data_IF_493666467620
#
_entry.id   IF_493666467620
#
_cell.length_a   1.000
_cell.length_b   1.000
_cell.length_c   1.000
_cell.angle_alpha   90.00
_cell.angle_beta   90.00
_cell.angle_gamma   90.00
#
_symmetry.space_group_name_H-M   'P 1'
#
loop_
_entity.id
_entity.type
_entity.pdbx_description
1 polymer ?
#
# COMPACT_ATOMS: atom_id res chain seq x y z
N UNK A 1 -11.54 -23.78 33.01
CA UNK A 1 -11.45 -22.60 33.70
C UNK A 1 -12.14 -21.67 33.04
N UNK A 2 -12.84 -20.59 33.31
CA UNK A 2 -13.36 -19.80 32.32
C UNK A 2 -12.26 -18.86 32.45
N UNK A 3 -11.95 -18.17 30.47
CA UNK A 3 -10.85 -17.71 30.51
C UNK A 3 -10.73 -16.18 30.62
N UNK A 4 -9.85 -15.94 31.39
CA UNK A 4 -9.31 -14.72 32.41
C UNK A 4 -8.08 -13.35 31.71
N UNK A 5 -8.86 -12.55 31.12
CA UNK A 5 -7.75 -11.78 30.39
C UNK A 5 -6.17 -11.46 31.04
N UNK A 6 -6.55 -11.19 32.29
CA UNK A 6 -5.14 -11.61 33.36
C UNK A 6 -4.09 -12.13 33.04
N UNK A 7 -4.76 -13.35 32.72
CA UNK A 7 -4.12 -15.20 32.94
C UNK A 7 -3.59 -15.04 31.39
N UNK A 8 -4.24 -14.55 30.59
CA UNK A 8 -3.84 -14.85 29.21
C UNK A 8 -2.66 -13.46 29.00
N UNK A 9 -2.64 -12.36 29.01
CA UNK A 9 -1.88 -11.89 29.12
C UNK A 9 -0.30 -12.12 29.61
N UNK A 10 -0.63 -12.55 30.99
CA UNK A 10 0.60 -13.08 31.48
C UNK A 10 1.25 -14.53 31.02
N UNK A 11 0.35 -15.14 30.43
CA UNK A 11 1.00 -16.41 29.66
C UNK A 11 1.37 -16.13 28.55
N UNK A 12 1.18 -15.05 27.63
CA UNK A 12 2.07 -14.53 26.47
C UNK A 12 3.32 -13.50 27.08
N UNK A 13 3.16 -13.35 28.18
CA UNK A 13 4.10 -11.90 28.71
C UNK A 13 5.91 -12.93 28.96
N UNK A 14 4.97 -14.43 29.55
CA UNK A 14 5.97 -15.07 30.15
C UNK A 14 6.55 -15.78 28.72
N UNK A 15 6.30 -15.85 27.43
CA UNK A 15 6.77 -16.54 25.97
C UNK A 15 6.08 -17.75 26.03
N UNK A 16 4.79 -17.70 26.65
CA UNK A 16 3.97 -19.21 26.30
C UNK A 16 3.15 -18.53 25.47
N UNK A 17 2.56 -19.67 24.27
CA UNK A 17 2.07 -19.55 23.65
C UNK A 17 0.58 -19.61 23.71
N UNK A 18 -0.42 -19.17 23.09
CA UNK A 18 -2.06 -19.03 23.55
C UNK A 18 -2.38 -19.93 22.31
N UNK A 19 -3.95 -20.80 22.82
CA UNK A 19 -4.33 -21.85 21.83
C UNK A 19 -4.86 -20.73 21.08
N UNK A 20 -5.84 -21.48 20.07
CA UNK A 20 -6.49 -20.37 19.01
C UNK A 20 -8.01 -20.53 19.96
N UNK A 21 -8.36 -20.90 20.69
CA UNK A 21 -9.50 -20.80 21.45
C UNK A 21 -9.44 -19.50 22.71
N UNK A 22 -8.02 -19.31 22.82
CA UNK A 22 -8.03 -18.04 23.96
C UNK A 22 -7.69 -17.12 23.31
N UNK A 23 -7.19 -16.88 21.98
CA UNK A 23 -7.03 -15.67 21.06
C UNK A 23 -8.81 -15.57 20.23
N UNK A 24 -9.18 -16.04 20.15
CA UNK A 24 -10.70 -15.76 19.77
C UNK A 24 -11.57 -15.33 20.75
N UNK A 25 -11.43 -16.01 21.76
CA UNK A 25 -12.12 -15.71 23.25
C UNK A 25 -11.66 -13.78 23.36
N UNK A 26 -10.16 -13.42 23.19
CA UNK A 26 -9.57 -12.25 23.76
C UNK A 26 -10.29 -11.14 22.62
N UNK A 27 -10.24 -11.39 21.47
CA UNK A 27 -10.76 -10.84 20.65
C UNK A 27 -12.41 -10.34 20.57
N UNK A 28 -12.99 -11.34 20.48
CA UNK A 28 -14.26 -11.23 20.73
C UNK A 28 -14.95 -10.76 22.39
N UNK A 29 -14.06 -10.36 22.99
CA UNK A 29 -14.52 -9.82 24.30
C UNK A 29 -14.17 -8.39 24.09
N UNK A 30 -12.86 -8.11 23.27
CA UNK A 30 -12.50 -6.99 22.88
C UNK A 30 -13.86 -6.17 21.96
N UNK A 31 -14.16 -6.53 20.93
CA UNK A 31 -14.76 -6.32 20.13
C UNK A 31 -16.40 -6.28 20.27
N UNK A 32 -16.58 -6.99 21.40
CA UNK A 32 -17.92 -6.71 22.36
C UNK A 32 -17.58 -5.69 23.49
N UNK A 33 -16.82 -4.78 23.19
CA UNK A 33 -16.67 -3.89 24.43
C UNK A 33 -16.46 -4.17 26.64
N UNK A 34 -16.73 -5.57 26.17
CA UNK A 34 -16.24 -6.54 28.01
C UNK A 34 -14.82 -6.43 28.48
N UNK A 35 -13.32 -6.36 26.91
CA UNK A 35 -11.97 -6.38 27.53
C UNK A 35 -11.82 -4.79 27.27
N UNK A 36 -11.30 -4.08 28.36
CA UNK A 36 -10.89 -2.75 27.81
C UNK A 36 -9.51 -2.49 27.45
N UNK A 37 -9.32 -1.23 26.52
CA UNK A 37 -8.45 -1.25 25.77
C UNK A 37 -6.57 -1.17 26.63
N UNK A 38 -6.67 -1.13 27.90
CA UNK A 38 -5.40 -0.86 28.70
C UNK A 38 -4.65 -2.46 28.50
N UNK A 39 -5.99 -3.18 28.48
CA UNK A 39 -5.80 -4.71 28.72
C UNK A 39 -5.26 -5.29 27.40
N UNK A 40 -5.96 -4.97 26.53
CA UNK A 40 -5.62 -5.04 25.19
C UNK A 40 -4.13 -4.63 24.98
N UNK A 41 -4.15 -3.24 24.83
CA UNK A 41 -2.88 -2.83 25.22
C UNK A 41 -1.49 -3.45 25.53
N UNK A 42 -1.80 -3.95 26.68
CA UNK A 42 -0.52 -5.00 27.77
C UNK A 42 -0.56 -6.30 26.57
N UNK A 43 -1.63 -7.00 26.35
CA UNK A 43 -1.83 -8.14 25.51
C UNK A 43 -1.23 -7.78 23.84
N UNK A 44 -1.34 -6.93 23.54
CA UNK A 44 -0.49 -5.76 22.24
C UNK A 44 1.06 -6.31 22.16
N UNK A 45 1.80 -5.51 23.38
CA UNK A 45 2.86 -5.25 24.00
C UNK A 45 3.67 -6.33 24.17
N UNK A 46 2.93 -7.69 24.75
CA UNK A 46 3.24 -8.97 25.65
C UNK A 46 3.59 -9.70 23.67
N UNK A 47 2.88 -9.46 23.01
CA UNK A 47 2.76 -10.15 21.27
C UNK A 47 4.05 -9.58 20.74
N UNK A 48 4.13 -8.30 20.53
CA UNK A 48 4.92 -7.40 20.46
C UNK A 48 6.26 -7.97 20.93
N UNK A 49 6.64 -7.79 22.14
CA UNK A 49 8.28 -8.28 22.63
C UNK A 49 8.35 -10.50 22.82
N UNK A 50 7.36 -10.80 22.61
CA UNK A 50 7.81 -12.40 22.55
C UNK A 50 7.00 -13.06 21.25
N UNK A 51 7.02 -12.44 20.21
CA UNK A 51 5.77 -12.59 18.85
C UNK A 51 4.74 -13.77 19.35
N UNK A 52 4.06 -13.89 17.99
CA UNK A 52 3.67 -15.01 17.60
C UNK A 52 3.62 -16.21 17.19
N UNK A 53 3.27 -17.65 17.44
CA UNK A 53 3.97 -18.30 16.35
C UNK A 53 2.44 -18.48 15.34
N UNK A 54 2.77 -18.99 14.48
CA UNK A 54 1.79 -19.15 13.24
C UNK A 54 -0.07 -19.50 13.83
N UNK A 55 0.14 -20.56 14.57
CA UNK A 55 -1.20 -21.02 15.23
C UNK A 55 -1.49 -19.84 15.54
N UNK A 56 -1.20 -18.54 16.82
CA UNK A 56 -1.53 -17.94 17.04
C UNK A 56 -1.59 -16.22 16.03
N UNK A 57 -1.01 -16.42 15.25
CA UNK A 57 -1.24 -15.45 14.14
C UNK A 57 -2.19 -16.03 13.23
N UNK A 58 -2.66 -17.44 12.43
CA UNK A 58 -3.60 -17.63 12.29
C UNK A 58 -5.19 -17.69 13.10
N UNK A 59 -4.91 -17.72 14.23
CA UNK A 59 -6.38 -17.50 14.89
C UNK A 59 -6.81 -16.13 15.01
N UNK A 60 -5.47 -15.15 15.05
CA UNK A 60 -5.94 -14.07 15.28
C UNK A 60 -6.26 -13.37 13.90
N UNK A 61 -5.87 -13.57 13.11
CA UNK A 61 -6.74 -13.45 11.83
C UNK A 61 -8.12 -13.91 11.26
N UNK A 62 -8.20 -14.84 11.49
CA UNK A 62 -9.51 -15.59 12.23
C UNK A 62 -10.24 -15.01 12.52
N UNK A 63 -10.07 -14.72 14.00
CA UNK A 63 -10.92 -13.90 15.20
C UNK A 63 -11.35 -12.53 14.60
N UNK A 64 -10.26 -11.71 13.90
CA UNK A 64 -10.56 -10.33 13.27
C UNK A 64 -11.25 -10.40 11.98
N UNK A 65 -10.97 -11.05 10.87
CA UNK A 65 -12.02 -11.45 10.00
C UNK A 65 -13.36 -11.72 10.33
N UNK A 66 -13.82 -12.70 11.75
CA UNK A 66 -14.82 -12.57 11.66
C UNK A 66 -15.53 -11.98 12.92
N UNK A 67 -14.71 -11.01 12.87
CA UNK A 67 -15.45 -9.39 13.84
C UNK A 67 -16.72 -8.67 13.30
N UNK A 68 -16.41 -8.75 12.15
CA UNK A 68 -17.58 -8.16 11.04
C UNK A 68 -18.05 -8.94 9.63
N UNK A 69 -18.10 -8.53 8.64
CA UNK A 69 -18.96 -8.85 7.57
C UNK A 69 -17.87 -9.60 6.46
N UNK A 70 -17.78 -10.75 6.20
CA UNK A 70 -17.26 -11.11 4.80
C UNK A 70 -17.80 -11.42 3.90
N UNK A 71 -17.71 -10.62 2.75
CA UNK A 71 -18.04 -10.32 1.44
C UNK A 71 -18.45 -11.16 0.69
N UNK A 72 -19.83 -11.43 0.67
CA UNK A 72 -19.75 -12.57 -0.59
C UNK A 72 -19.94 -12.20 -2.20
N UNK A 73 -18.71 -12.39 -2.27
CA UNK A 73 -18.83 -12.20 -4.05
C UNK A 73 -19.23 -13.25 -5.14
N UNK A 74 -19.69 -14.17 -4.62
CA UNK A 74 -20.20 -15.51 -5.87
C UNK A 74 -21.10 -15.27 -6.46
N UNK A 75 -21.92 -13.84 -7.09
CA UNK A 75 -22.57 -13.45 -8.20
C UNK A 75 -21.65 -13.08 -8.85
N UNK A 76 -20.72 -12.51 -9.02
CA UNK A 76 -19.83 -12.13 -9.77
C UNK A 76 -18.67 -13.11 -10.48
N UNK A 77 -19.52 -13.06 -11.94
CA UNK A 77 -18.05 -13.85 -12.53
C UNK A 77 -16.79 -13.57 -12.41
N UNK A 78 -16.10 -14.74 -12.17
CA UNK A 78 -14.52 -14.67 -12.84
C UNK A 78 -13.87 -14.92 -10.84
N UNK A 79 -12.70 -15.39 -11.33
CA UNK A 79 -11.89 -15.57 -10.05
C UNK A 79 -11.54 -14.02 -9.92
N UNK A 80 -12.08 -13.71 -8.68
CA UNK A 80 -11.18 -12.28 -8.06
C UNK A 80 -10.34 -12.36 -7.78
N UNK A 81 -9.40 -11.33 -7.55
CA UNK A 81 -7.85 -10.90 -7.34
C UNK A 81 -7.55 -10.00 -7.04
N UNK A 82 -6.93 -9.68 -5.97
CA UNK A 82 -7.05 -8.40 -5.18
C UNK A 82 -4.98 -8.08 -5.26
N UNK A 83 -4.78 -7.03 -5.05
CA UNK A 83 -3.64 -6.67 -4.46
C UNK A 83 -3.27 -6.13 -3.18
N UNK A 84 -2.32 -6.21 -2.00
CA UNK A 84 -1.92 -5.43 -0.98
C UNK A 84 -0.44 -4.84 -1.22
N UNK A 85 -0.57 -3.95 -0.91
CA UNK A 85 1.00 -2.99 -0.38
C UNK A 85 1.18 -3.15 0.57
N UNK A 86 2.66 -3.34 1.34
CA UNK A 86 3.15 -3.16 2.83
C UNK A 86 2.99 -1.30 3.15
N UNK A 87 2.74 -0.91 1.60
CA UNK A 87 3.24 0.84 2.00
C UNK A 87 4.84 1.23 1.61
N UNK A 88 4.49 2.27 0.63
CA UNK A 88 6.08 3.12 0.48
C UNK A 88 6.31 4.07 0.39
N UNK A 89 6.99 4.53 -0.30
CA UNK A 89 7.04 6.42 -0.68
C UNK A 89 7.04 6.65 -2.15
N UNK A 90 6.53 7.17 -2.85
CA UNK A 90 5.84 7.00 -3.92
C UNK A 90 5.15 5.98 -4.55
N UNK A 91 4.28 5.04 -3.52
CA UNK A 91 3.73 3.69 -4.03
C UNK A 91 2.48 3.74 -4.89
N UNK A 92 2.17 4.34 -5.62
CA UNK A 92 0.94 4.59 -6.29
C UNK A 92 0.63 3.06 -7.52
N UNK A 93 1.33 1.90 -7.59
CA UNK A 93 0.96 0.48 -8.38
C UNK A 93 -0.29 0.35 -7.89
N UNK A 94 -1.25 0.52 -7.13
CA UNK A 94 -2.42 0.22 -7.14
C UNK A 94 -3.49 1.00 -7.98
N UNK A 95 -3.11 2.24 -8.94
CA UNK A 95 -3.47 3.05 -9.54
C UNK A 95 -3.51 2.70 -11.23
N UNK A 96 -2.65 1.72 -10.97
CA UNK A 96 -2.26 1.34 -12.30
C UNK A 96 -2.17 -0.31 -12.76
N UNK A 97 -2.20 -1.07 -11.58
CA UNK A 97 -1.99 -2.69 -12.38
C UNK A 97 -3.58 -3.34 -11.48
N UNK A 98 -4.53 -2.13 -10.64
CA UNK A 98 -5.80 -2.83 -10.83
C UNK A 98 -6.84 -2.41 -11.95
N UNK A 99 -6.81 -1.52 -12.98
CA UNK A 99 -7.08 -1.31 -14.38
C UNK A 99 -6.58 -2.31 -15.26
N UNK A 100 -5.54 -2.41 -14.97
CA UNK A 100 -4.88 -2.74 -16.15
C UNK A 100 -5.05 -4.87 -15.75
N UNK A 101 -5.50 -5.41 -14.74
CA UNK A 101 -5.57 -6.31 -14.91
C UNK A 101 -7.56 -6.85 -14.81
N UNK A 102 -8.18 -5.29 -14.74
CA UNK A 102 -9.63 -5.55 -14.59
C UNK A 102 -9.87 -5.24 -16.31
N UNK A 103 -9.01 -4.49 -16.81
CA UNK A 103 -9.05 -4.84 -18.78
C UNK A 103 -8.90 -6.00 -19.07
N UNK A 104 -8.00 -6.85 -18.36
CA UNK A 104 -7.49 -8.20 -18.63
C UNK A 104 -8.85 -9.19 -18.80
N UNK A 105 -9.66 -8.40 -18.11
CA UNK A 105 -11.12 -9.70 -17.65
C UNK A 105 -10.83 -9.89 -16.21
N UNK A 106 -10.26 -10.06 -15.08
CA UNK A 106 -10.20 -10.24 -14.01
C UNK A 106 -10.80 -9.25 -13.16
N UNK A 107 -11.93 -9.62 -12.42
CA UNK A 107 -12.49 -8.97 -10.86
C UNK A 107 -11.42 -8.42 -10.05
N UNK A 108 -11.50 -7.26 -9.83
CA UNK A 108 -10.67 -6.68 -8.47
C UNK A 108 -11.08 -5.67 -7.63
N UNK A 109 -11.86 -6.59 -6.66
CA UNK A 109 -12.46 -6.24 -5.37
C UNK A 109 -11.56 -5.17 -4.44
N UNK A 110 -10.99 -4.16 -5.06
CA UNK A 110 -9.94 -3.33 -3.90
C UNK A 110 -10.21 -2.61 -2.95
N UNK A 111 -10.31 -2.97 -1.85
CA UNK A 111 -9.71 -2.52 -0.49
C UNK A 111 -8.45 -1.93 -0.31
N UNK A 112 -8.23 -0.54 0.22
CA UNK A 112 -7.07 0.03 0.05
C UNK A 112 -7.13 1.04 1.53
N UNK A 113 -5.90 1.16 2.06
CA UNK A 113 -5.76 2.09 3.21
C UNK A 113 -5.35 3.49 2.85
N UNK A 114 -5.93 4.60 4.13
CA UNK A 114 -4.88 5.72 4.10
C UNK A 114 -3.89 5.74 4.16
N UNK A 115 -3.05 7.07 4.28
CA UNK A 115 -1.33 6.83 4.25
C UNK A 115 -1.22 6.78 6.16
N UNK A 116 -0.06 6.39 6.36
CA UNK A 116 0.35 6.10 7.29
C UNK A 116 1.80 6.47 7.38
N UNK A 117 2.47 7.19 8.80
CA UNK A 117 3.68 7.68 8.87
C UNK A 117 4.19 8.49 7.64
N UNK A 118 4.84 8.08 7.32
CA UNK A 118 5.82 8.07 5.97
C UNK A 118 5.51 7.53 4.78
N UNK A 119 4.35 6.62 5.03
CA UNK A 119 3.95 6.18 2.88
C UNK A 119 2.80 7.08 2.86
N UNK A 120 2.23 7.17 1.82
CA UNK A 120 1.20 7.72 0.70
C UNK A 120 0.08 6.72 0.95
N UNK A 121 -1.46 7.04 1.17
CA UNK A 121 -2.45 6.08 1.18
C UNK A 121 -2.90 6.21 -0.32
N UNK A 122 -3.67 5.21 -1.02
CA UNK A 122 -4.11 4.64 -2.20
C UNK A 122 -5.75 5.78 -1.79
N UNK A 123 -6.20 5.76 -1.01
CA UNK A 123 -7.56 6.64 -0.83
C UNK A 123 -7.24 8.23 -1.09
N UNK A 124 -6.03 8.73 0.08
CA UNK A 124 -5.52 10.22 -0.41
C UNK A 124 -5.49 10.17 -1.69
N UNK A 125 -4.24 9.55 -2.47
CA UNK A 125 -4.50 9.77 -3.88
C UNK A 125 -5.55 9.74 -4.64
N UNK A 126 -7.13 8.97 -4.47
CA UNK A 126 -7.88 8.85 -5.07
C UNK A 126 -8.66 10.25 -4.97
N UNK A 127 -8.77 10.47 -3.32
CA UNK A 127 -9.71 11.32 -3.07
C UNK A 127 -8.76 12.91 -3.61
N UNK A 128 -7.28 13.29 -3.97
CA UNK A 128 -7.26 14.23 -4.92
C UNK A 128 -7.87 14.29 -6.25
N UNK A 129 -8.48 13.47 -6.68
CA UNK A 129 -9.36 13.73 -7.86
C UNK A 129 -10.49 14.14 -7.50
N UNK A 130 -11.13 15.21 -7.61
CA UNK A 130 -12.21 15.67 -7.33
C UNK A 130 -13.79 15.09 -7.54
N UNK A 131 -14.07 14.82 -6.10
CA UNK A 131 -15.80 14.69 -6.71
C UNK A 131 -15.58 12.55 -6.39
N UNK A 132 -13.76 11.90 -6.16
CA UNK A 132 -14.01 10.51 -6.12
C UNK A 132 -14.29 10.12 -4.87
N UNK A 133 -15.38 9.41 -4.97
CA UNK A 133 -16.21 8.56 -3.39
C UNK A 133 -15.58 6.98 -3.19
N UNK A 134 -14.71 7.02 -1.83
CA UNK A 134 -13.86 6.25 -1.91
C UNK A 134 -14.96 5.48 -0.83
N UNK A 135 -15.99 6.13 -0.22
CA UNK A 135 -17.29 5.44 0.68
C UNK A 135 -18.17 5.04 0.00
N UNK A 136 -18.31 3.81 -0.53
CA UNK A 136 -19.54 3.34 -1.37
C UNK A 136 -20.38 2.46 -0.61
N UNK A 137 -21.51 2.67 -0.08
CA UNK A 137 -22.06 1.51 0.52
C UNK A 137 -22.16 -0.15 -0.47
N UNK A 138 -22.62 -1.23 0.30
CA UNK A 138 -22.10 -2.90 -0.90
C UNK A 138 -22.93 -3.00 -2.17
N UNK A 139 -23.94 -2.49 -2.06
CA UNK A 139 -24.92 -2.18 -3.47
C UNK A 139 -23.88 -2.05 -4.28
N UNK A 140 -23.63 -0.44 -4.15
CA UNK A 140 -23.34 -0.16 -5.15
C UNK A 140 -21.63 -0.26 -5.07
N UNK A 141 -20.98 -0.60 -4.11
CA UNK A 141 -19.89 -1.28 -4.33
C UNK A 141 -20.25 -2.63 -5.54
N UNK A 142 -21.10 -3.55 -4.96
CA UNK A 142 -21.34 -4.87 -6.19
C UNK A 142 -21.85 -4.21 -7.66
N UNK A 143 -22.51 -3.00 -7.98
CA UNK A 143 -22.72 -2.54 -9.11
C UNK A 143 -21.29 -2.03 -9.64
N UNK A 144 -20.59 -1.42 -8.83
CA UNK A 144 -19.08 -1.09 -10.05
C UNK A 144 -18.31 -2.39 -9.94
N UNK A 145 -18.19 -3.00 -9.47
CA UNK A 145 -17.61 -4.76 -9.34
C UNK A 145 -17.77 -5.13 -10.78
N UNK A 146 -19.22 -5.14 -10.64
CA UNK A 146 -19.97 -5.68 -11.52
C UNK A 146 -19.95 -5.17 -13.18
N UNK A 147 -19.66 -4.30 -13.43
CA UNK A 147 -19.97 -3.43 -14.35
C UNK A 147 -18.62 -3.17 -15.29
N UNK A 148 -17.35 -3.32 -14.29
CA UNK A 148 -16.13 -2.64 -14.42
C UNK A 148 -15.19 -3.56 -14.20
N UNK A 149 -15.49 -4.90 -13.59
CA UNK A 149 -14.18 -5.26 -12.94
C UNK A 149 -13.47 -4.79 -12.04
N UNK A 150 -13.74 -3.91 -11.53
CA UNK A 150 -12.80 -3.18 -10.64
C UNK A 150 -13.86 -2.11 -9.67
N UNK A 151 -13.46 -2.09 -8.61
CA UNK A 151 -13.74 -1.09 -7.74
C UNK A 151 -12.99 -1.08 -6.43
N UNK A 152 -13.04 0.47 -6.19
CA UNK A 152 -11.58 1.41 -5.58
C UNK A 152 -12.67 1.92 -3.91
N UNK A 153 -12.21 1.51 -2.81
CA UNK A 153 -13.04 1.57 -2.04
C UNK A 153 -11.60 1.67 -0.40
N UNK A 154 -12.23 2.51 0.19
CA UNK A 154 -11.74 2.29 1.63
C UNK A 154 -12.76 1.08 2.70
N UNK A 155 -12.08 0.71 3.81
CA UNK A 155 -12.53 0.00 4.31
C UNK A 155 -13.43 0.45 5.40
N UNK A 156 -14.82 -0.35 5.26
CA UNK A 156 -16.38 -0.04 6.07
C UNK A 156 -15.66 0.00 7.38
N UNK A 157 -17.04 0.61 7.99
CA UNK A 157 -16.81 -0.31 9.95
C UNK A 157 -17.53 -1.74 9.76
N UNK A 158 -18.38 -2.12 9.22
CA UNK A 158 -18.57 -3.50 9.17
C UNK A 158 -17.71 -4.46 9.02
N UNK A 159 -16.36 -3.86 7.62
CA UNK A 159 -15.02 -5.19 7.34
C UNK A 159 -14.34 -5.18 8.49
N UNK A 160 -13.57 -6.38 8.92
CA UNK A 160 -13.01 -6.15 10.42
C UNK A 160 -12.62 -5.33 11.56
N UNK A 161 -14.22 -5.21 11.89
CA UNK A 161 -14.11 -3.85 12.57
C UNK A 161 -13.45 -4.44 14.09
N UNK A 162 -12.39 -5.46 14.58
CA UNK A 162 -11.64 -5.70 15.51
C UNK A 162 -10.14 -5.55 15.39
N UNK A 163 -10.07 -5.52 13.76
CA UNK A 163 -8.83 -4.95 13.10
C UNK A 163 -8.84 -3.60 13.52
N UNK A 164 -9.56 -2.71 12.73
CA UNK A 164 -9.58 -1.27 13.13
C UNK A 164 -9.44 -0.39 14.29
N UNK A 165 -10.01 -1.27 15.30
CA UNK A 165 -9.92 -1.18 17.24
C UNK A 165 -8.37 -1.28 17.29
N UNK A 166 -8.16 -2.28 17.18
CA UNK A 166 -7.06 -2.68 17.27
C UNK A 166 -5.94 -2.23 17.14
N UNK A 167 -5.58 -1.61 15.56
CA UNK A 167 -4.93 -1.02 14.89
C UNK A 167 -4.28 0.49 15.11
N UNK A 168 -6.08 1.02 15.70
CA UNK A 168 -5.78 2.67 16.15
C UNK A 168 -5.21 2.38 17.71
N UNK A 169 -5.38 1.15 18.75
CA UNK A 169 -4.42 1.48 19.86
C UNK A 169 -3.10 1.04 19.54
N UNK A 170 -2.47 0.21 18.28
CA UNK A 170 -1.50 -0.29 18.31
C UNK A 170 -0.68 0.83 17.77
N UNK A 171 -1.09 2.30 17.00
CA UNK A 171 -0.87 3.24 16.49
C UNK A 171 -0.36 4.30 17.46
N UNK A 172 -0.97 4.46 18.58
CA UNK A 172 -0.38 5.48 20.30
C UNK A 172 0.03 3.97 21.22
N UNK A 173 0.27 3.02 21.24
CA UNK A 173 1.22 2.27 21.96
C UNK A 173 2.22 1.12 21.47
N UNK A 174 3.11 2.07 20.30
CA UNK A 174 4.21 1.81 19.63
C UNK A 174 4.84 0.07 19.40
N UNK A 175 2.84 -0.42 18.98
CA UNK A 175 3.34 -2.08 18.89
C UNK A 175 2.64 -2.31 17.24
N UNK A 176 2.82 -1.57 16.25
CA UNK A 176 2.43 -1.73 14.99
C UNK A 176 3.76 -2.54 14.38
N UNK A 177 5.24 -2.50 14.47
CA UNK A 177 6.25 -2.69 13.56
C UNK A 177 6.28 -4.36 14.64
N UNK A 178 5.54 -5.33 14.57
CA UNK A 178 5.49 -6.53 15.06
C UNK A 178 4.68 -7.37 13.27
N UNK A 179 5.40 -8.13 13.24
CA UNK A 179 5.32 -9.23 11.85
C UNK A 179 3.75 -10.04 11.76
N UNK A 180 3.82 -10.52 12.55
CA UNK A 180 2.64 -11.18 13.05
C UNK A 180 1.39 -10.51 13.09
N UNK A 181 1.19 -9.50 13.91
CA UNK A 181 0.46 -8.18 14.18
C UNK A 181 0.24 -8.05 12.83
N UNK A 182 0.88 -7.25 11.89
CA UNK A 182 1.18 -7.17 10.16
C UNK A 182 0.42 -7.88 9.71
N UNK A 183 0.54 -9.25 9.55
CA UNK A 183 -0.08 -10.18 8.66
C UNK A 183 -1.61 -10.69 9.05
N UNK A 184 -1.64 -10.60 10.47
CA UNK A 184 -3.15 -10.50 10.54
C UNK A 184 -3.92 -9.65 10.42
N UNK A 185 -3.53 -8.50 10.75
CA UNK A 185 -4.34 -7.22 10.51
C UNK A 185 -4.54 -6.73 8.53
N UNK A 186 -3.54 -7.26 8.23
CA UNK A 186 -3.19 -7.42 6.35
C UNK A 186 -4.33 -8.41 6.10
N UNK A 187 -4.23 -9.76 5.87
CA UNK A 187 -4.92 -10.47 5.24
C UNK A 187 -6.63 -10.67 6.36
N UNK A 188 -6.49 -10.52 7.38
CA UNK A 188 -8.00 -10.28 7.81
C UNK A 188 -9.15 -9.51 7.01
N UNK A 189 -8.53 -8.35 6.28
CA UNK A 189 -8.94 -7.27 5.71
C UNK A 189 -9.23 -8.03 4.43
N UNK A 190 -8.21 -8.44 3.68
CA UNK A 190 -8.23 -8.97 2.53
C UNK A 190 -8.68 -10.46 2.40
N UNK A 191 -8.70 -10.80 3.36
CA UNK A 191 -9.60 -12.74 3.40
C UNK A 191 -11.57 -11.46 3.49
N UNK A 192 -11.51 -10.76 4.45
CA UNK A 192 -13.00 -10.32 4.40
C UNK A 192 -13.56 -9.59 2.97
N UNK A 193 -12.79 -8.79 2.17
CA UNK A 193 -12.94 -8.58 0.77
C UNK A 193 -13.79 -10.17 -0.10
N UNK A 194 -13.66 -10.61 0.29
CA UNK A 194 -14.28 -11.94 -0.63
C UNK A 194 -13.47 -12.39 -2.15
N UNK A 195 -12.41 -12.29 -2.20
CA UNK A 195 -11.21 -12.50 -2.60
C UNK A 195 -11.02 -14.18 -3.07
N UNK A 196 -10.37 -14.25 -3.89
CA UNK A 196 -10.27 -15.95 -4.70
C UNK A 196 -8.93 -15.93 -4.32
N UNK A 197 -8.29 -14.94 -4.78
CA UNK A 197 -6.46 -15.12 -4.85
C UNK A 197 -5.65 -13.77 -4.73
N UNK A 198 -4.65 -13.29 -4.17
CA UNK A 198 -4.13 -12.10 -3.64
C UNK A 198 -2.41 -11.72 -4.02
N UNK A 199 -2.32 -11.06 -4.64
CA UNK A 199 -0.77 -10.49 -4.73
C UNK A 199 -0.03 -9.58 -3.72
N UNK A 200 0.71 -9.69 -3.49
CA UNK A 200 1.83 -8.73 -2.15
C UNK A 200 2.83 -8.68 -2.65
N UNK A 201 3.07 -6.85 -2.44
CA UNK A 201 3.70 -6.33 -2.25
C UNK A 201 4.72 -5.61 -1.18
N UNK A 202 5.93 -6.56 -1.03
CA UNK A 202 6.22 -6.17 0.58
C UNK A 202 7.18 -5.68 -0.33
N UNK A 203 7.79 -4.50 0.62
CA UNK A 203 8.23 -3.64 0.26
C UNK A 203 9.24 -3.65 1.57
N UNK A 204 10.63 -3.87 1.28
CA UNK A 204 11.81 -3.16 1.84
C UNK A 204 13.02 -2.58 1.80
N UNK A 205 13.20 -1.72 2.27
CA UNK A 205 14.28 -0.84 2.23
C UNK A 205 14.45 0.66 3.23
N UNK A 206 15.26 1.57 2.92
CA UNK A 206 14.75 2.72 3.61
C UNK A 206 13.54 3.49 3.95
N UNK A 207 12.90 3.14 3.16
CA UNK A 207 11.29 3.82 2.65
C UNK A 207 10.32 2.90 3.00
N UNK A 208 10.42 1.54 3.57
CA UNK A 208 9.34 0.73 3.87
C UNK A 208 9.64 0.27 5.18
N UNK A 209 8.25 -0.19 5.65
CA UNK A 209 8.28 -0.89 7.50
C UNK A 209 9.57 -1.85 7.09
N UNK A 210 9.17 -2.67 6.55
CA UNK A 210 10.93 -3.43 6.73
C UNK A 210 12.15 -2.96 6.37
N UNK A 211 12.97 -2.85 7.33
CA UNK A 211 14.19 -2.53 6.74
C UNK A 211 15.20 -3.46 5.84
N UNK A 212 14.71 -4.47 6.73
CA UNK A 212 15.68 -5.82 6.16
C UNK A 212 14.56 -6.71 5.21
N UNK A 213 15.99 -7.64 4.27
CA UNK A 213 15.28 -8.51 3.44
C UNK A 213 14.88 -10.18 4.21
N UNK A 214 15.30 -9.89 5.11
CA UNK A 214 15.11 -11.13 6.33
C UNK A 214 13.60 -10.97 6.84
N UNK A 215 13.44 -9.60 7.63
CA UNK A 215 12.25 -9.14 7.92
C UNK A 215 11.29 -9.13 6.84
N UNK A 216 11.61 -8.91 5.84
CA UNK A 216 10.27 -8.94 4.80
C UNK A 216 9.60 -10.38 4.09
N UNK A 217 10.67 -11.41 4.24
CA UNK A 217 11.07 -12.62 3.82
C UNK A 217 9.85 -13.17 4.48
N UNK A 218 10.31 -12.98 5.92
CA UNK A 218 9.13 -13.87 7.22
C UNK A 218 8.04 -12.80 7.11
N UNK A 219 7.51 -11.61 6.73
CA UNK A 219 6.60 -11.46 6.52
C UNK A 219 6.01 -11.86 5.38
N UNK A 220 6.52 -11.86 4.37
CA UNK A 220 5.94 -12.22 2.70
C UNK A 220 5.37 -13.95 3.42
N UNK A 221 6.19 -14.75 3.80
CA UNK A 221 6.15 -16.09 4.04
C UNK A 221 5.36 -15.94 5.06
N UNK A 222 4.82 -15.57 6.17
CA UNK A 222 3.65 -15.17 7.23
C UNK A 222 2.11 -14.94 6.21
N UNK A 223 2.43 -14.22 5.75
CA UNK A 223 1.20 -13.63 4.75
C UNK A 223 0.84 -14.95 3.83
N UNK A 224 1.97 -15.38 2.94
CA UNK A 224 1.68 -16.91 2.07
C UNK A 224 1.01 -17.47 3.18
N UNK A 225 1.52 -17.44 3.75
CA UNK A 225 0.90 -19.17 4.89
C UNK A 225 -0.68 -18.97 5.20
N UNK A 226 -1.04 -17.40 5.43
CA UNK A 226 -1.92 -17.27 6.15
C UNK A 226 -2.86 -17.47 4.81
N UNK A 227 -2.79 -16.60 3.67
CA UNK A 227 -3.81 -17.09 2.67
C UNK A 227 -4.18 -18.39 2.21
N UNK A 228 -2.88 -19.02 2.26
CA UNK A 228 -2.56 -20.39 1.84
C UNK A 228 -3.90 -21.48 2.64
N UNK A 229 -3.67 -20.80 4.03
CA UNK A 229 -4.13 -21.85 4.72
C UNK A 229 -6.03 -21.15 5.01
N UNK A 230 -6.21 -20.03 4.16
CA UNK A 230 -7.46 -19.66 4.02
C UNK A 230 -8.54 -20.22 2.57
N UNK A 231 -7.19 -20.88 1.94
CA UNK A 231 -7.72 -21.55 0.45
C UNK A 231 -7.56 -20.79 -0.57
N UNK A 232 -6.72 -19.71 -0.24
CA UNK A 232 -6.77 -18.41 -1.49
C UNK A 232 -5.19 -18.56 -1.83
N UNK A 233 -5.00 -18.57 -2.86
CA UNK A 233 -3.66 -18.75 -3.48
C UNK A 233 -2.99 -17.23 -3.89
N UNK A 234 -2.04 -17.52 -3.21
CA UNK A 234 -1.01 -15.91 -2.41
C UNK A 234 -0.15 -15.94 -3.01
N UNK A 235 0.50 -15.19 -4.13
CA UNK A 235 2.23 -14.70 -4.23
C UNK A 235 2.43 -13.85 -3.58
N UNK A 236 3.93 -12.75 -3.09
CA UNK A 236 4.45 -12.05 -2.63
C UNK A 236 5.18 -12.17 -2.94
N UNK A 237 5.78 -10.61 -4.13
CA UNK A 237 6.99 -10.15 -3.85
C UNK A 237 7.51 -9.43 -3.24
N UNK A 238 8.88 -9.65 -2.82
CA UNK A 238 9.85 -8.53 -2.18
C UNK A 238 10.61 -7.62 -3.28
N UNK A 239 9.99 -6.07 -2.86
CA UNK A 239 10.04 -4.69 -3.76
C UNK A 239 10.83 -4.01 -3.59
N UNK A 240 12.05 -3.13 -4.23
CA UNK A 240 12.81 -2.31 -3.07
C UNK A 240 12.31 -0.74 -2.83
N UNK A 241 12.28 -0.36 -1.94
CA UNK A 241 12.25 0.93 -1.29
C UNK A 241 13.20 1.72 -0.77
N UNK A 242 14.53 1.73 -1.33
CA UNK A 242 15.66 2.41 -0.99
C UNK A 242 15.55 3.58 -2.25
N UNK A 243 14.98 3.40 -2.79
CA UNK A 243 14.45 4.81 -3.81
C UNK A 243 12.84 4.96 -3.73
N UNK A 244 12.58 5.82 -3.99
CA UNK A 244 10.99 6.36 -4.54
C UNK A 244 10.90 5.86 -5.45
N UNK A 245 9.10 5.10 -5.34
CA UNK A 245 8.63 4.59 -6.93
C UNK A 245 8.13 6.11 -7.89
N UNK A 246 8.97 5.39 -9.14
CA UNK A 246 8.80 6.73 -9.90
C UNK A 246 9.22 7.99 -9.76
N UNK A 247 8.87 9.36 -10.12
CA UNK A 247 9.38 10.46 -9.49
C UNK A 247 8.86 11.36 -8.79
N UNK A 248 7.07 10.92 -8.72
CA UNK A 248 6.62 11.83 -7.93
C UNK A 248 6.03 11.31 -6.81
N UNK A 249 5.85 12.11 -5.55
CA UNK A 249 5.56 11.26 -4.09
C UNK A 249 4.52 12.85 -3.71
N UNK A 250 3.16 12.20 -3.26
CA UNK A 250 2.42 12.86 -2.93
C UNK A 250 1.28 12.37 -3.19
N UNK A 251 -0.11 12.78 -3.76
CA UNK A 251 -1.23 12.81 -4.08
C UNK A 251 -1.83 12.72 -5.89
N UNK A 252 -2.52 14.03 -5.85
CA UNK A 252 -2.61 14.06 -7.20
C UNK A 252 -1.23 13.95 -8.10
N UNK A 253 -0.12 14.59 -7.94
CA UNK A 253 1.17 14.26 -8.73
C UNK A 253 1.63 12.53 -9.06
N UNK A 254 1.34 11.84 -8.03
CA UNK A 254 1.24 10.61 -8.31
C UNK A 254 -0.22 9.97 -8.64
N UNK A 255 -1.03 10.44 -9.12
CA UNK A 255 -2.49 10.43 -9.88
C UNK A 255 -1.25 10.72 -11.53
N UNK A 256 -1.13 11.83 -11.78
CA UNK A 256 -0.66 12.43 -12.85
C UNK A 256 0.40 11.65 -13.33
N UNK A 257 1.14 10.72 -12.30
CA UNK A 257 2.22 9.79 -12.81
C UNK A 257 1.64 8.59 -13.43
N UNK A 258 0.52 8.49 -12.51
CA UNK A 258 0.06 6.78 -12.73
C UNK A 258 -1.23 6.68 -14.24
N UNK A 259 -1.80 7.94 -14.53
CA UNK A 259 -2.26 8.39 -15.72
C UNK A 259 -1.07 8.18 -17.00
N UNK A 260 0.20 8.75 -16.79
CA UNK A 260 1.34 8.56 -17.36
C UNK A 260 1.59 7.65 -18.17
N UNK A 261 1.87 6.28 -16.90
CA UNK A 261 1.79 5.07 -17.20
C UNK A 261 0.77 4.25 -18.12
N UNK A 262 -0.51 4.48 -17.39
CA UNK A 262 -1.45 4.29 -17.99
C UNK A 262 -1.48 4.60 -19.77
N UNK A 263 -0.81 5.98 -20.20
CA UNK A 263 -1.02 5.95 -20.98
C UNK A 263 0.38 5.16 -22.44
N UNK A 264 1.33 4.61 -21.76
CA UNK A 264 1.96 3.94 -22.30
C UNK A 264 3.45 4.65 -21.87
N UNK A 265 3.39 5.83 -21.14
CA UNK A 265 4.24 6.50 -21.37
C UNK A 265 5.34 6.06 -19.19
N UNK A 266 5.48 7.29 -18.63
CA UNK A 266 6.15 7.47 -17.42
C UNK A 266 7.30 6.37 -17.44
N UNK A 267 7.85 6.46 -15.64
CA UNK A 267 9.06 5.92 -14.96
C UNK A 267 8.77 4.28 -15.18
N UNK A 268 10.21 4.00 -15.46
CA UNK A 268 10.33 2.50 -16.07
C UNK A 268 9.88 0.96 -14.90
N UNK A 269 10.35 1.66 -13.66
CA UNK A 269 10.30 0.99 -12.31
C UNK A 269 8.63 1.00 -12.24
N UNK A 270 7.84 2.03 -12.07
CA UNK A 270 6.51 1.78 -12.17
C UNK A 270 6.03 1.07 -12.93
N UNK A 271 6.12 1.35 -13.87
CA UNK A 271 5.00 0.72 -15.10
C UNK A 271 5.89 -1.34 -15.37
N UNK A 272 7.04 -1.43 -15.08
CA UNK A 272 7.52 -2.60 -15.24
C UNK A 272 7.26 -3.38 -13.74
N UNK A 273 7.05 -2.90 -12.36
CA UNK A 273 6.62 -2.96 -11.53
C UNK A 273 5.13 -3.15 -11.71
N UNK A 274 4.31 -2.38 -11.77
CA UNK A 274 3.02 -2.29 -12.17
C UNK A 274 2.54 -3.80 -13.43
N UNK A 275 2.95 -3.98 -14.61
CA UNK A 275 3.37 -4.66 -14.95
C UNK A 275 3.16 -6.36 -14.48
N UNK A 276 4.27 -6.82 -13.59
CA UNK A 276 4.51 -7.77 -13.26
C UNK A 276 3.13 -7.99 -12.49
N UNK A 277 2.92 -7.14 -11.45
CA UNK A 277 1.72 -7.41 -10.35
C UNK A 277 0.60 -7.43 -11.02
N UNK A 278 0.38 -6.85 -12.01
CA UNK A 278 -0.90 -7.24 -12.81
C UNK A 278 -0.89 -8.07 -13.58
N UNK A 279 0.15 -8.64 -14.38
CA UNK A 279 0.47 -9.94 -14.67
C UNK A 279 0.17 -11.18 -14.10
N UNK A 280 0.51 -11.10 -12.94
CA UNK A 280 0.43 -12.02 -12.12
C UNK A 280 -1.29 -11.66 -11.11
N UNK A 281 -1.47 -10.70 -11.26
CA UNK A 281 -3.64 -11.18 -11.24
C UNK A 281 -4.06 -11.72 -12.26
N UNK A 282 -3.66 -11.61 -13.38
CA UNK A 282 -3.68 -11.82 -14.67
C UNK A 282 -3.78 -13.63 -14.64
N UNK A 283 -2.69 -14.08 -14.72
CA UNK A 283 -2.54 -15.49 -14.16
C UNK A 283 -3.34 -15.73 -12.81
N UNK A 284 -3.08 -15.51 -12.08
CA UNK A 284 -4.10 -16.05 -10.96
C UNK A 284 -5.56 -15.65 -10.80
N UNK A 285 -6.10 -14.72 -11.91
CA UNK A 285 -7.45 -14.65 -12.16
C UNK A 285 -7.96 -15.77 -13.82
N UNK A 286 -6.86 -16.59 -13.53
CA UNK A 286 -7.34 -17.44 -14.72
C UNK A 286 -7.42 -16.86 -16.69
N UNK A 287 -6.91 -15.51 -16.50
CA UNK A 287 -6.77 -15.22 -17.63
C UNK A 287 -5.74 -15.55 -18.74
N UNK A 288 -5.05 -15.93 -18.00
CA UNK A 288 -3.08 -16.34 -18.83
C UNK A 288 -2.84 -17.74 -18.08
N UNK A 289 -1.66 -18.80 -19.18
CA UNK A 289 -1.31 -19.61 -18.38
C UNK A 289 -0.30 -19.38 -17.54
N UNK A 290 0.43 -18.24 -17.70
CA UNK A 290 1.91 -17.96 -17.28
C UNK A 290 1.65 -16.54 -16.76
N UNK A 291 2.49 -15.94 -15.59
CA UNK A 291 3.06 -14.58 -15.10
C UNK A 291 3.44 -13.34 -16.63
N UNK A 292 4.10 -14.50 -17.58
CA UNK A 292 4.81 -13.52 -18.45
C UNK A 292 3.68 -13.81 -19.36
N UNK A 293 2.74 -14.78 -19.59
CA UNK A 293 1.64 -14.47 -20.73
C UNK A 293 0.84 -13.06 -19.76
N UNK A 294 0.42 -13.16 -18.72
CA UNK A 294 -0.44 -12.11 -18.27
C UNK A 294 0.45 -10.48 -18.13
N UNK A 295 1.61 -10.62 -17.65
CA UNK A 295 2.34 -9.24 -18.34
C UNK A 295 2.48 -8.70 -19.53
N UNK A 296 2.23 -9.85 -20.90
CA UNK A 296 1.77 -9.46 -21.80
C UNK A 296 0.79 -8.57 -22.05
N UNK A 297 -0.37 -9.47 -21.65
CA UNK A 297 -1.67 -9.13 -21.67
C UNK A 297 -1.91 -7.70 -21.22
N UNK A 298 -1.46 -7.53 -20.15
CA UNK A 298 -1.50 -6.45 -19.15
C UNK A 298 -0.52 -5.19 -19.93
N UNK A 299 0.47 -5.51 -20.67
CA UNK A 299 0.73 -4.26 -21.63
C UNK A 299 0.39 -3.67 -22.49
N UNK A 300 -0.35 -4.89 -23.51
CA UNK A 300 -1.55 -4.53 -24.84
C UNK A 300 -2.39 -3.95 -24.22
N UNK A 301 -3.14 -3.83 -22.84
CA UNK A 301 -4.06 -2.93 -22.51
C UNK A 301 -3.82 -1.52 -21.81
N UNK A 302 -2.38 -1.35 -21.67
CA UNK A 302 -1.88 -0.27 -21.81
C UNK A 302 -1.44 0.89 -23.14
N UNK A 303 -1.28 -0.19 -24.16
CA UNK A 303 -0.86 -0.32 -25.18
C UNK A 303 -2.33 0.31 -26.44
N UNK A 304 -3.22 -0.27 -25.90
CA UNK A 304 -4.42 -0.24 -26.64
C UNK A 304 -5.26 0.96 -25.98
N UNK A 305 -4.92 1.45 -24.49
CA UNK A 305 -5.67 2.06 -24.04
C UNK A 305 -6.64 2.12 -23.37
N UNK A 306 -7.18 0.55 -22.92
CA UNK A 306 -7.90 0.02 -22.44
C UNK A 306 -7.75 -0.16 -21.16
N UNK A 307 -6.57 -0.23 -20.14
CA UNK A 307 -6.83 0.09 -18.76
C UNK A 307 -6.72 1.42 -18.54
N UNK A 308 -6.39 2.45 -19.24
CA UNK A 308 -6.77 3.89 -18.97
C UNK A 308 -8.47 4.06 -18.91
N UNK A 309 -8.82 3.36 -19.94
CA UNK A 309 -10.72 3.92 -19.76
C UNK A 309 -11.25 2.85 -18.53
N UNK A 310 -10.57 1.71 -18.22
CA UNK A 310 -11.44 1.05 -16.92
C UNK A 310 -10.98 2.43 -15.96
N UNK A 311 -9.90 2.67 -16.08
CA UNK A 311 -9.99 3.53 -14.80
C UNK A 311 -10.57 4.81 -14.65
N UNK A 312 -10.62 5.45 -15.57
CA UNK A 312 -11.62 6.97 -15.85
C UNK A 312 -13.40 6.19 -15.57
N UNK A 313 -13.84 5.01 -16.50
CA UNK A 313 -15.05 4.75 -16.33
C UNK A 313 -15.05 4.21 -14.47
N UNK A 314 -14.41 3.84 -13.89
CA UNK A 314 -14.29 3.43 -12.59
C UNK A 314 -14.25 4.90 -11.52
N UNK A 315 -13.65 5.35 -11.91
CA UNK A 315 -13.75 7.05 -11.36
C UNK A 315 -14.98 7.78 -11.50
N UNK A 316 -15.48 7.81 -12.87
CA UNK A 316 -16.81 8.25 -13.27
C UNK A 316 -17.85 7.67 -12.69
N UNK A 317 -17.89 6.26 -12.03
CA UNK A 317 -19.02 5.99 -11.61
C UNK A 317 -18.61 5.42 -10.05
N UNK A 318 -17.77 6.42 -9.44
CA UNK A 318 -17.39 6.99 -8.12
C UNK A 318 -17.43 8.19 -8.21
N UNK A 319 -17.77 8.85 -8.60
CA UNK A 319 -18.47 10.20 -8.72
C UNK A 319 -17.41 11.16 -8.82
N UNK A 320 -16.35 10.79 -9.73
CA UNK A 320 -15.38 11.50 -9.59
C UNK A 320 -15.56 12.47 -11.18
N UNK A 321 -15.17 13.88 -10.88
CA UNK A 321 -15.10 14.64 -12.20
C UNK A 321 -13.37 13.98 -12.90
N UNK A 322 -14.24 13.11 -14.17
CA UNK A 322 -12.90 12.77 -15.29
C UNK A 322 -12.36 14.07 -16.25
N UNK A 323 -12.73 15.30 -16.09
CA UNK A 323 -12.37 15.86 -16.84
C UNK A 323 -10.71 16.04 -16.54
N UNK A 324 -10.17 15.99 -15.59
CA UNK A 324 -9.01 16.38 -14.69
C UNK A 324 -8.37 14.87 -15.20
N UNK A 325 -8.73 14.04 -15.53
CA UNK A 325 -7.47 12.16 -15.27
C UNK A 325 -7.86 12.66 -17.29
N UNK A 326 -8.95 12.96 -18.08
CA UNK A 326 -9.06 13.13 -19.12
C UNK A 326 -7.50 14.21 -19.88
N UNK A 327 -7.49 15.55 -18.89
CA UNK A 327 -6.87 16.60 -19.13
C UNK A 327 -6.50 16.85 -18.07
N UNK A 328 -5.45 16.50 -17.49
CA UNK A 328 -4.39 16.62 -16.16
C UNK A 328 -3.89 18.23 -15.82
N UNK A 329 -3.44 18.47 -17.04
CA UNK A 329 -2.80 19.92 -17.12
C UNK A 329 -4.09 21.28 -16.63
N UNK A 330 -5.60 20.75 -16.77
CA UNK A 330 -6.03 21.38 -16.26
C UNK A 330 -6.75 21.82 -14.41
N UNK A 331 -5.68 20.20 -14.25
CA UNK A 331 -5.84 20.34 -12.25
C UNK A 331 -5.47 21.55 -11.95
N UNK A 332 -5.66 22.41 -10.92
CA UNK A 332 -5.77 23.41 -10.35
C UNK A 332 -4.15 23.41 -9.38
N UNK A 333 -3.18 23.97 -9.76
CA UNK A 333 -1.64 23.76 -9.27
C UNK A 333 -1.14 24.84 -8.73
N UNK A 334 -2.47 25.30 -8.06
CA UNK A 334 -1.96 26.67 -7.39
C UNK A 334 -1.24 26.08 -6.07
N UNK A 335 -0.30 27.86 -5.11
CA UNK A 335 0.26 27.34 -4.26
C UNK A 335 2.04 28.07 -4.79
N UNK A 336 3.04 27.39 -3.34
CA UNK A 336 4.45 27.48 -3.41
C UNK A 336 5.10 26.55 -3.66
N UNK A 337 5.88 27.02 -4.99
CA UNK A 337 7.13 26.16 -5.74
C UNK A 337 8.48 26.27 -5.40
N UNK A 338 9.44 25.33 -4.51
CA UNK A 338 10.81 25.61 -3.98
C UNK A 338 11.59 24.18 -5.09
N UNK A 339 12.60 24.98 -5.95
CA UNK A 339 13.76 24.06 -6.80
C UNK A 339 14.42 23.69 -5.47
N UNK A 340 14.89 22.34 -5.52
CA UNK A 340 16.31 21.96 -4.63
C UNK A 340 17.19 21.72 -5.38
N UNK A 341 18.50 22.65 -5.43
CA UNK A 341 19.13 22.13 -6.18
C UNK A 341 20.91 21.84 -5.93
N UNK A 342 21.04 21.06 -6.69
CA UNK A 342 22.61 20.33 -6.33
C UNK A 342 23.20 21.30 -6.02
N UNK A 343 24.55 21.59 -4.48
CA UNK A 343 25.26 21.94 -4.44
C UNK A 343 26.79 21.73 -5.06
N UNK A 344 26.88 20.82 -5.48
CA UNK A 344 27.91 19.68 -5.85
C UNK A 344 27.93 18.78 -7.13
N UNK A 345 28.68 19.00 -8.37
CA UNK A 345 28.27 17.89 -9.27
C UNK A 345 28.65 16.28 -8.77
N UNK A 346 27.94 15.41 -9.07
CA UNK A 346 27.92 13.83 -8.49
C UNK A 346 27.50 13.18 -9.46
N UNK A 347 27.44 11.60 -8.84
CA UNK A 347 26.43 10.08 -8.82
C UNK A 347 24.98 10.27 -7.72
N UNK A 348 23.99 10.39 -8.29
CA UNK A 348 22.88 9.95 -7.38
C UNK A 348 23.53 8.28 -6.53
N UNK A 349 24.13 8.65 -5.25
CA UNK A 349 24.13 7.17 -4.78
C UNK A 349 23.13 6.58 -4.09
N UNK A 350 21.89 7.52 -3.44
CA UNK A 350 21.21 6.44 -2.91
C UNK A 350 20.23 7.96 -2.35
N UNK A 351 19.24 7.33 -1.89
CA UNK A 351 18.06 8.07 -0.79
C UNK A 351 18.05 8.00 0.69
N UNK A 352 17.25 8.63 1.56
CA UNK A 352 16.88 8.67 2.53
C UNK A 352 15.23 8.71 2.19
N UNK A 353 15.00 7.58 1.95
CA UNK A 353 13.27 7.76 1.35
C UNK A 353 12.48 7.68 1.87
N UNK A 354 12.78 7.38 3.73
CA UNK A 354 11.77 7.88 4.35
C UNK A 354 11.58 9.65 4.57
N UNK A 355 12.67 9.80 4.79
CA UNK A 355 12.80 11.70 5.14
C UNK A 355 12.23 12.28 4.02
N UNK A 356 12.33 11.61 2.48
CA UNK A 356 11.55 12.16 1.52
C UNK A 356 9.95 11.69 2.02
N UNK A 357 9.66 10.88 2.34
CA UNK A 357 7.86 10.68 2.71
C UNK A 357 7.61 11.44 3.77
N UNK A 358 8.47 11.42 4.63
CA UNK A 358 8.34 12.61 6.19
C UNK A 358 7.81 13.99 5.25
N UNK A 359 9.03 14.77 4.65
CA UNK A 359 8.90 15.82 3.82
C UNK A 359 7.73 16.04 3.40
N UNK A 360 6.74 15.14 2.57
CA UNK A 360 6.11 15.00 1.36
C UNK A 360 4.70 15.18 2.48
N UNK A 361 4.50 14.58 4.11
CA UNK A 361 3.58 14.63 4.63
C UNK A 361 3.54 15.79 5.43
N UNK A 362 5.10 16.50 5.59
CA UNK A 362 5.04 17.86 6.16
C UNK A 362 4.36 19.43 5.30
N UNK A 363 4.66 18.92 3.74
CA UNK A 363 4.13 19.69 3.38
C UNK A 363 2.55 19.85 2.65
N UNK A 364 1.80 18.67 3.82
CA UNK A 364 0.57 18.54 3.35
C UNK A 364 0.00 17.23 2.56
N UNK A 365 1.00 16.48 1.63
CA UNK A 365 0.66 15.44 1.28
C UNK A 365 -0.31 14.36 2.13
N UNK A 366 0.40 14.15 3.57
CA UNK A 366 -0.17 12.91 4.67
C UNK A 366 -0.62 13.59 5.71
N UNK A 367 -0.97 13.44 7.03
CA UNK A 367 -1.56 13.32 7.91
C UNK A 367 -0.75 13.25 9.19
N UNK A 368 -0.28 14.21 10.21
CA UNK A 368 0.47 13.88 11.06
C UNK A 368 -0.54 14.13 12.51
N UNK A 369 -1.56 14.46 12.52
CA UNK A 369 -2.83 14.40 13.30
C UNK A 369 -4.23 13.85 12.15
N UNK A 370 -4.96 13.10 13.24
CA UNK A 370 -6.30 12.36 12.84
C UNK A 370 -7.14 13.50 11.70
N UNK A 371 -7.25 15.00 11.97
CA UNK A 371 -7.64 15.72 11.82
C UNK A 371 -7.13 16.61 11.05
N UNK A 372 -6.26 16.29 10.36
CA UNK A 372 -5.19 17.15 9.63
C UNK A 372 -6.07 16.83 7.90
N UNK A 373 -6.23 18.26 7.08
CA UNK A 373 -6.66 18.20 5.98
C UNK A 373 -5.52 17.79 5.29
N UNK A 374 -5.46 16.90 4.19
CA UNK A 374 -4.78 16.91 3.06
C UNK A 374 -4.56 18.16 1.74
N UNK A 375 -3.65 18.16 1.57
CA UNK A 375 -3.20 19.23 0.42
C UNK A 375 -3.28 18.17 -0.87
N UNK A 376 -3.87 18.41 -2.04
CA UNK A 376 -3.81 17.20 -2.69
C UNK A 376 -2.43 17.51 -3.59
N UNK A 377 -1.99 19.38 -3.65
CA UNK A 377 -1.43 19.41 -4.58
C UNK A 377 0.23 19.32 -3.94
N UNK A 378 0.08 19.22 -3.07
CA UNK A 378 1.52 18.84 -2.22
C UNK A 378 2.14 17.64 -2.37
N UNK A 379 3.36 17.81 -2.37
CA UNK A 379 4.52 16.92 -2.85
C UNK A 379 5.69 17.06 -3.22
N UNK A 380 6.75 16.23 -3.73
CA UNK A 380 7.92 16.51 -4.28
C UNK A 380 7.99 15.59 -5.36
N UNK A 381 8.43 16.28 -6.40
CA UNK A 381 9.06 15.59 -8.17
C UNK A 381 10.09 15.77 -7.69
N UNK A 382 10.63 14.39 -7.98
CA UNK A 382 12.17 14.48 -8.35
C UNK A 382 12.72 14.39 -9.72
N UNK A 383 13.77 14.62 -10.25
CA UNK A 383 14.25 14.56 -11.27
C UNK A 383 15.45 13.85 -11.92
N UNK A 384 15.87 13.14 -10.50
CA UNK A 384 16.83 11.92 -11.10
C UNK A 384 17.07 10.62 -10.11
N UNK A 385 17.09 9.66 -10.13
CA UNK A 385 17.28 8.11 -9.81
C UNK A 385 18.57 7.55 -9.35
N UNK A 386 18.96 6.84 -8.38
CA UNK A 386 19.84 6.10 -7.95
C UNK A 386 21.00 5.88 -9.44
N UNK A 387 21.76 6.38 -9.44
CA UNK A 387 22.88 6.08 -10.77
C UNK A 387 23.19 7.28 -11.58
N UNK A 388 22.45 8.43 -11.73
CA UNK A 388 22.20 9.28 -12.42
C UNK A 388 23.40 10.18 -12.27
N UNK A 389 23.83 10.37 -13.22
CA UNK A 389 24.23 12.00 -13.07
C UNK A 389 23.84 13.26 -13.13
N UNK A 390 24.44 14.26 -12.07
CA UNK A 390 24.02 15.29 -11.66
C UNK A 390 25.23 16.46 -11.64
N UNK A 391 24.94 17.45 -12.33
CA UNK A 391 25.78 18.83 -12.26
C UNK A 391 25.18 19.36 -11.04
N UNK A 392 26.66 20.33 -10.65
CA UNK A 392 26.31 21.72 -9.94
C UNK A 392 25.35 22.79 -9.93
N UNK A 393 24.01 23.09 -9.23
CA UNK A 393 23.48 23.89 -9.53
C UNK A 393 22.19 22.87 -10.17
N UNK A 394 22.21 21.82 -10.85
CA UNK A 394 21.03 21.29 -11.23
C UNK A 394 19.61 21.39 -10.50
N UNK A 395 18.85 21.08 -11.10
CA UNK A 395 17.50 20.92 -9.69
C UNK A 395 17.40 19.42 -9.62
N UNK A 396 17.29 19.03 -8.74
CA UNK A 396 17.62 17.36 -7.98
C UNK A 396 15.96 16.85 -7.69
N UNK A 397 15.21 18.00 -7.48
CA UNK A 397 13.34 18.27 -6.76
C UNK A 397 12.89 19.01 -6.70
N UNK A 398 11.71 19.33 -7.28
CA UNK A 398 10.85 20.16 -6.48
C UNK A 398 10.16 20.24 -5.69
N UNK A 399 9.80 21.13 -4.64
CA UNK A 399 8.82 20.47 -3.60
C UNK A 399 7.50 21.59 -3.79
N UNK A 400 6.31 21.01 -3.66
CA UNK A 400 5.40 21.97 -3.92
C UNK A 400 4.10 22.23 -2.51
N UNK A 401 3.13 23.08 -2.38
CA UNK A 401 2.32 22.93 -1.67
C UNK A 401 1.44 24.01 -1.74
N UNK A 402 0.35 24.15 -1.86
CA UNK A 402 -0.97 24.73 -1.80
C UNK A 402 -1.43 25.45 -0.06
N UNK A 403 -1.21 24.48 0.59
CA UNK A 403 -1.65 25.30 2.82
C UNK A 403 -0.32 25.79 3.28
N UNK A 404 1.13 25.50 2.94
CA UNK A 404 2.26 25.84 3.67
C UNK A 404 2.79 27.14 3.43
N UNK A 405 3.18 28.22 3.85
CA UNK A 405 4.19 29.23 3.72
C UNK A 405 5.62 29.00 2.95
N UNK A 406 6.26 30.01 2.23
CA UNK A 406 7.18 29.37 1.26
C UNK A 406 8.24 29.26 2.51
N UNK A 407 8.60 30.07 3.94
CA UNK A 407 9.51 29.54 4.44
C UNK A 407 9.80 28.36 5.27
N UNK A 408 8.51 27.48 5.16
CA UNK A 408 8.01 26.00 5.57
C UNK A 408 8.49 25.06 4.22
N UNK A 409 8.04 25.65 2.79
CA UNK A 409 8.44 24.92 2.09
C UNK A 409 10.26 24.59 1.80
N UNK A 410 10.93 26.05 2.13
CA UNK A 410 12.23 26.18 1.84
C UNK A 410 12.73 25.31 2.59
N UNK A 411 12.49 25.59 4.08
CA UNK A 411 12.89 24.44 5.03
C UNK A 411 12.58 23.04 4.76
N UNK A 412 11.63 22.27 4.32
CA UNK A 412 11.59 21.23 4.17
C UNK A 412 12.27 21.30 2.41
N UNK A 413 12.65 21.79 1.86
CA UNK A 413 13.53 21.34 0.44
C UNK A 413 14.95 21.68 1.00
N UNK A 414 15.15 22.13 1.80
CA UNK A 414 16.90 21.44 2.28
C UNK A 414 16.69 20.07 2.89
N UNK A 415 15.48 19.58 4.21
CA UNK A 415 15.57 18.44 4.55
C UNK A 415 15.23 16.95 3.03
N UNK A 416 14.87 17.61 1.40
CA UNK A 416 14.69 16.82 0.86
C UNK A 416 16.15 16.69 0.08
N UNK A 417 17.13 18.12 0.37
CA UNK A 417 18.31 18.32 -0.31
C UNK A 417 18.83 17.06 0.35
N UNK A 418 18.93 17.17 1.66
CA UNK A 418 19.58 16.19 2.99
C UNK A 418 19.40 14.79 2.57
N UNK A 419 18.17 14.83 2.01
CA UNK A 419 18.28 12.84 1.93
C UNK A 419 18.18 12.84 0.45
N UNK A 420 19.03 13.39 -0.44
CA UNK A 420 19.44 12.92 -1.61
C UNK A 420 21.39 12.81 -1.63
N UNK A 421 21.79 11.99 -1.50
CA UNK A 421 23.00 11.19 -1.47
C UNK A 421 23.61 11.37 -2.43
N UNK A 422 24.57 12.17 -2.98
CA UNK A 422 25.94 12.52 -4.08
C UNK A 422 27.01 12.32 -3.51
N UNK A 423 27.60 11.63 -4.60
CA UNK A 423 28.75 11.08 -4.47
C UNK A 423 29.66 11.05 -5.96
N UNK A 424 31.34 10.48 -5.86
CA UNK A 424 32.10 10.55 -7.01
C UNK A 424 31.78 8.68 -7.46
N UNK A 425 32.49 8.84 -8.98
CA UNK A 425 32.22 7.48 -9.72
C UNK A 425 31.04 7.05 -9.95
N UNK A 426 30.42 5.36 -10.21
CA UNK A 426 29.34 5.08 -10.25
C UNK A 426 28.55 4.53 -9.75
N UNK A 427 27.06 4.37 -9.50
CA UNK A 427 26.44 3.79 -8.87
C UNK A 427 25.18 2.82 -9.89
N UNK A 428 24.90 1.55 -9.41
CA UNK A 428 24.32 0.66 -10.37
C UNK A 428 22.62 0.86 -9.73
N UNK A 429 21.69 0.73 -10.29
CA UNK A 429 20.66 0.76 -9.83
C UNK A 429 20.40 0.02 -9.15
N UNK A 430 19.45 -0.19 -7.98
CA UNK A 430 19.08 -1.25 -7.19
C UNK A 430 18.24 -1.98 -8.19
N UNK A 431 18.15 -3.78 -8.02
CA UNK A 431 16.79 -4.73 -8.57
C UNK A 431 15.44 -4.16 -8.05
N UNK A 432 14.49 -3.98 -9.03
CA UNK A 432 13.28 -3.73 -8.26
C UNK A 432 12.46 -4.56 -7.42
N UNK A 433 12.66 -5.75 -7.87
CA UNK A 433 11.78 -7.24 -7.24
C UNK A 433 13.65 -8.16 -6.84
N UNK A 434 13.52 -8.67 -5.70
CA UNK A 434 14.32 -9.90 -5.32
C UNK A 434 14.41 -10.80 -5.18
N UNK A 435 13.00 -11.16 -4.71
CA UNK A 435 12.83 -12.45 -4.27
C UNK A 435 10.91 -12.47 -4.30
N UNK A 436 10.32 -13.66 -4.98
CA UNK A 436 9.28 -14.40 -4.94
C UNK A 436 8.86 -15.18 -4.02
N UNK A 437 7.44 -15.44 -3.13
CA UNK A 437 7.58 -16.72 -2.64
C UNK A 437 5.62 -16.64 -2.74
N UNK A 438 5.59 -17.57 -3.00
CA UNK A 438 4.52 -18.84 -2.77
C UNK A 438 4.64 -20.31 -1.74
N UNK A 439 3.10 -20.55 -2.37
CA UNK A 439 3.34 -22.09 -1.82
C UNK A 439 4.28 -23.00 -1.66
N UNK A 440 4.98 -23.12 -2.93
CA UNK A 440 5.86 -23.77 -2.93
C UNK A 440 7.27 -23.24 -2.81
N UNK A 441 7.77 -22.33 -2.21
CA UNK A 441 8.84 -22.03 -1.37
C UNK A 441 8.92 -20.53 -1.58
N UNK A 442 10.34 -20.07 -1.97
CA UNK A 442 11.04 -18.89 -1.73
C UNK A 442 11.65 -19.27 -2.99
N UNK A 443 11.88 -17.90 -3.88
CA UNK A 443 12.41 -17.74 -4.80
C UNK A 443 13.48 -16.44 -5.18
N UNK A 444 14.57 -16.59 -5.42
CA UNK A 444 15.22 -15.01 -6.42
C UNK A 444 14.74 -14.83 -7.65
N UNK A 445 13.94 -13.66 -7.62
CA UNK A 445 13.72 -12.51 -8.81
C UNK A 445 14.65 -12.33 -9.61
#
# INVERSE_FOLDING_TARGET
MPNNPVSLIRKKRDGVSLSADEIRWLIREYTADRLPDYQMSAFLMAAYLNGLDAVEAAALCEAMLHSGVVLDLSDIPGVKVDKHSTGGVGDKLSLILAPVAAACGVPVPMISGRGLGHSGGTLDKLESIPGFNVNLDLDRYRRVLRAHNLVLIGQTDDIAPADKRMYALRDVTATVECIPLIAASIMSKKLAEGIDALVLDVKVGSGAFMKTTEQALELARTLVSIGEAAGKRTVAYLTNMDQPLGYEIGNWNEVREALDVLGGGGPEDVRELSLLLAGTMVWLGGKAGSVEEGIALGRAAIDDGSARQVFIDVAAAQDADVTVLRHPDRYPTGGVSVDVVATDAGVVRGFDSYALGMAAVELGAGRLRTDDRIDPVAGITLTSKIGDRVAKGAVLATVRTATRTAEVAERIAETVRAAIRLGPGSQNPPKWVTHVVNRDGTFLY
#
